data_IF_736633496262
#
_entry.id   IF_736633496262
#
_cell.length_a   1.000
_cell.length_b   1.000
_cell.length_c   1.000
_cell.angle_alpha   90.00
_cell.angle_beta   90.00
_cell.angle_gamma   90.00
#
_symmetry.space_group_name_H-M   'P 1'
#
loop_
_entity.id
_entity.type
_entity.pdbx_description
1 polymer ?
#
# COMPACT_ATOMS: atom_id res chain seq x y z
N UNK A 1 -3.38 9.32 59.13
CA UNK A 1 -4.24 10.28 59.92
C UNK A 1 -4.97 11.24 58.39
N UNK A 2 -6.80 10.86 59.15
CA UNK A 2 -7.88 12.30 59.14
C UNK A 2 -7.57 13.05 57.54
N UNK A 3 -8.71 13.21 57.26
CA UNK A 3 -9.93 13.61 57.73
C UNK A 3 -11.23 14.01 56.60
N UNK A 4 -12.27 14.12 56.51
CA UNK A 4 -13.74 14.50 55.92
C UNK A 4 -13.63 15.47 55.48
N UNK A 5 -14.59 16.01 54.97
CA UNK A 5 -15.92 16.23 55.20
C UNK A 5 -16.53 17.18 53.48
N UNK A 6 -17.39 16.05 53.08
CA UNK A 6 -19.06 16.27 52.80
C UNK A 6 -19.98 18.19 53.00
N UNK A 7 -20.67 17.88 52.06
CA UNK A 7 -21.66 18.27 52.24
C UNK A 7 -21.91 19.84 50.97
N UNK A 8 -23.14 19.50 50.01
CA UNK A 8 -24.33 18.81 50.22
C UNK A 8 -25.09 20.27 49.20
N UNK A 9 -26.29 19.33 48.09
CA UNK A 9 -27.83 19.67 48.56
C UNK A 9 -28.21 21.16 48.38
N UNK A 10 -28.60 21.56 47.13
CA UNK A 10 -29.83 22.12 46.55
C UNK A 10 -30.53 22.01 45.45
N UNK A 11 -31.70 21.21 45.67
CA UNK A 11 -32.79 20.78 44.79
C UNK A 11 -33.91 22.56 44.54
N UNK A 12 -34.43 22.66 43.25
CA UNK A 12 -34.89 23.87 43.25
C UNK A 12 -36.10 23.58 41.99
N UNK A 13 -37.03 22.82 42.65
CA UNK A 13 -38.06 22.45 41.56
C UNK A 13 -39.29 23.60 41.44
N UNK A 14 -39.56 24.27 40.46
CA UNK A 14 -40.60 24.91 40.38
C UNK A 14 -41.49 24.38 39.25
N UNK A 15 -42.73 23.92 39.21
CA UNK A 15 -43.85 23.64 38.37
C UNK A 15 -44.72 24.95 38.46
N UNK A 16 -45.38 25.48 37.00
CA UNK A 16 -46.34 25.63 37.06
C UNK A 16 -46.91 25.97 35.36
N UNK A 17 -47.91 24.77 35.41
CA UNK A 17 -49.37 25.29 35.35
C UNK A 17 -49.76 25.53 34.17
N UNK A 18 -50.52 24.84 33.74
CA UNK A 18 -51.94 25.16 32.27
C UNK A 18 -52.43 26.42 32.36
N UNK A 19 -53.12 26.89 30.97
CA UNK A 19 -54.35 27.59 30.61
C UNK A 19 -54.20 27.44 29.38
N UNK A 20 -55.94 26.73 29.19
CA UNK A 20 -56.31 26.53 28.14
C UNK A 20 -56.97 28.05 27.73
N UNK A 21 -57.36 28.59 26.61
CA UNK A 21 -58.36 28.95 26.37
C UNK A 21 -58.90 29.16 24.47
N UNK A 22 -60.03 28.40 24.65
CA UNK A 22 -60.80 28.87 22.75
C UNK A 22 -60.64 29.52 22.25
N UNK A 23 -61.05 29.41 20.93
CA UNK A 23 -60.97 30.04 19.91
C UNK A 23 -62.24 30.51 19.38
N UNK A 24 -62.38 32.03 18.31
CA UNK A 24 -63.44 31.73 17.36
C UNK A 24 -62.80 31.79 15.85
N UNK A 25 -63.01 31.49 14.67
CA UNK A 25 -62.33 31.36 13.09
C UNK A 25 -62.62 32.84 12.74
N UNK A 26 -61.89 32.78 12.18
CA UNK A 26 -62.25 33.45 10.50
C UNK A 26 -61.90 33.12 9.46
N UNK A 27 -62.11 32.90 8.11
CA UNK A 27 -61.85 31.97 7.02
C UNK A 27 -60.98 33.69 6.00
N UNK A 28 -59.89 33.38 5.37
CA UNK A 28 -59.72 33.14 4.44
C UNK A 28 -58.73 33.16 3.47
N UNK A 29 -58.91 32.44 2.39
CA UNK A 29 -57.91 32.11 1.40
C UNK A 29 -56.71 33.30 0.94
N UNK A 30 -55.52 31.89 1.57
CA UNK A 30 -54.65 32.11 -0.03
C UNK A 30 -53.61 31.37 -0.37
N UNK A 31 -53.11 30.27 -0.79
CA UNK A 31 -52.46 30.06 -2.00
C UNK A 31 -50.98 30.27 -1.37
N UNK A 32 -50.42 29.44 -1.14
CA UNK A 32 -49.06 29.38 -1.15
C UNK A 32 -48.30 27.61 -1.05
N UNK A 33 -48.21 26.50 -1.20
CA UNK A 33 -48.05 25.63 -0.70
C UNK A 33 -46.54 25.75 -1.23
N UNK A 34 -45.68 26.18 -0.38
CA UNK A 34 -44.04 25.97 -0.36
C UNK A 34 -44.18 24.39 0.02
N UNK A 35 -44.06 23.38 -0.27
CA UNK A 35 -43.86 21.57 -0.88
C UNK A 35 -42.24 21.81 0.08
N UNK A 36 -41.77 22.02 1.02
CA UNK A 36 -40.36 21.74 1.04
C UNK A 36 -40.19 20.26 0.67
N UNK A 37 -39.65 19.62 -0.61
CA UNK A 37 -39.48 18.57 -0.85
C UNK A 37 -38.69 18.10 0.19
N UNK A 38 -38.36 17.00 1.03
CA UNK A 38 -37.58 16.55 1.94
C UNK A 38 -37.25 15.56 0.70
N UNK A 39 -36.25 16.03 -0.15
CA UNK A 39 -35.45 14.91 -0.83
C UNK A 39 -34.65 14.25 0.15
N UNK A 40 -35.34 13.01 0.35
CA UNK A 40 -34.65 11.61 0.51
C UNK A 40 -33.15 10.96 -0.26
N UNK A 41 -32.57 11.98 0.19
CA UNK A 41 -30.97 11.27 -0.09
C UNK A 41 -31.15 9.95 -0.20
N UNK A 42 -31.48 9.08 -1.62
CA UNK A 42 -31.25 7.28 -1.60
C UNK A 42 -29.49 7.89 -1.40
N UNK A 43 -29.46 7.16 -0.90
CA UNK A 43 -28.05 6.46 -0.57
C UNK A 43 -27.64 5.54 -1.84
N UNK A 44 -26.87 6.17 -2.75
CA UNK A 44 -26.09 5.30 -4.16
C UNK A 44 -25.70 3.78 -3.33
N UNK A 45 -25.53 3.39 -4.34
CA UNK A 45 -25.14 1.55 -3.96
C UNK A 45 -23.09 2.28 -4.09
N UNK A 46 -22.53 1.87 -2.89
CA UNK A 46 -21.56 2.04 -2.98
C UNK A 46 -20.67 1.43 -3.98
N UNK A 47 -19.29 1.76 -4.85
CA UNK A 47 -19.18 0.86 -5.27
C UNK A 47 -18.14 -0.59 -4.73
N UNK A 48 -18.41 -1.39 -5.12
CA UNK A 48 -17.34 -2.98 -4.51
C UNK A 48 -15.72 -3.20 -5.60
N UNK A 49 -15.25 -3.11 -4.76
CA UNK A 49 -13.83 -2.58 -5.34
C UNK A 49 -13.34 -3.74 -4.22
N UNK A 50 -12.10 -4.60 -5.39
CA UNK A 50 -11.23 -5.43 -4.86
C UNK A 50 -9.70 -5.01 -5.22
N UNK A 51 -8.93 -4.72 -4.09
CA UNK A 51 -7.21 -4.26 -4.22
C UNK A 51 -6.29 -5.45 -4.22
N UNK A 52 -5.44 -6.02 -4.93
CA UNK A 52 -4.75 -7.00 -4.36
C UNK A 52 -3.73 -7.19 -3.34
N UNK A 53 -3.15 -6.17 -3.08
CA UNK A 53 -2.27 -6.43 -2.21
C UNK A 53 -2.40 -4.91 -0.97
N UNK A 54 -1.63 -4.73 -0.35
CA UNK A 54 -1.85 -3.55 0.93
C UNK A 54 -1.46 -1.97 0.42
N UNK A 55 -0.58 -1.66 -0.40
CA UNK A 55 -0.65 -0.53 -1.17
C UNK A 55 -1.61 -0.14 -1.76
N UNK A 56 -2.07 -1.20 -2.83
CA UNK A 56 -3.12 -1.36 -3.34
C UNK A 56 -4.48 -0.76 -2.83
N UNK A 57 -4.70 -1.50 -1.61
CA UNK A 57 -6.03 -1.28 -0.91
C UNK A 57 -6.04 0.00 -0.12
N UNK A 58 -4.74 0.72 -0.02
CA UNK A 58 -4.63 1.71 1.17
C UNK A 58 -4.38 3.04 -0.23
N UNK A 59 -4.26 2.81 -0.98
CA UNK A 59 -4.11 3.93 -2.43
C UNK A 59 -5.70 4.12 -2.22
N UNK A 60 -6.54 2.94 -2.68
CA UNK A 60 -7.64 3.04 -3.24
C UNK A 60 -8.48 3.70 -1.91
N UNK A 61 -8.66 3.18 -0.72
CA UNK A 61 -9.31 3.03 0.46
C UNK A 61 -9.19 5.17 0.59
N UNK A 62 -7.94 5.41 0.57
CA UNK A 62 -7.87 6.83 0.67
C UNK A 62 -8.42 7.81 -0.40
N UNK A 63 -8.64 7.49 -1.75
CA UNK A 63 -9.47 8.04 -3.18
C UNK A 63 -11.06 7.70 -3.18
N UNK A 64 -10.95 6.85 -2.85
CA UNK A 64 -12.49 6.25 -2.40
C UNK A 64 -13.66 7.02 -1.63
N UNK A 65 -12.81 6.82 -0.21
CA UNK A 65 -13.14 7.47 1.15
C UNK A 65 -14.50 6.58 1.30
N UNK A 66 -15.50 6.98 1.55
CA UNK A 66 -16.87 6.87 1.53
C UNK A 66 -17.96 6.55 0.64
N UNK A 67 -17.41 6.28 -0.39
CA UNK A 67 -18.47 6.25 -1.84
C UNK A 67 -17.89 4.75 -2.54
N UNK A 68 -16.91 4.06 -1.80
CA UNK A 68 -17.11 2.58 -2.05
C UNK A 68 -16.58 1.88 -0.71
N UNK A 69 -16.71 0.54 -1.10
CA UNK A 69 -16.61 -0.55 0.05
C UNK A 69 -15.05 -1.06 -0.87
N UNK A 70 -14.31 -1.06 0.14
CA UNK A 70 -12.73 -1.48 -0.47
C UNK A 70 -12.19 -2.68 0.46
N UNK A 71 -12.26 -3.57 -0.27
CA UNK A 71 -11.87 -5.02 0.23
C UNK A 71 -10.19 -5.23 -0.18
N UNK A 72 -9.31 -5.76 0.49
CA UNK A 72 -8.31 -6.76 0.27
C UNK A 72 -8.53 -7.76 -0.01
N UNK A 73 -7.51 -8.36 -1.03
CA UNK A 73 -7.65 -9.59 -1.55
C UNK A 73 -6.87 -10.57 -0.94
N UNK A 74 -5.10 -10.37 -0.82
CA UNK A 74 -4.51 -10.98 0.19
C UNK A 74 -4.29 -10.73 1.60
N UNK A 75 -4.66 -11.58 2.07
CA UNK A 75 -5.19 -11.95 3.62
C UNK A 75 -3.25 -10.49 4.42
N UNK A 76 -3.96 -10.73 5.73
CA UNK A 76 -2.93 -10.16 6.55
C UNK A 76 -1.78 -11.42 6.81
N UNK A 77 -0.87 -10.84 7.00
CA UNK A 77 0.59 -11.91 7.44
C UNK A 77 0.80 -12.76 5.97
N UNK A 78 0.41 -12.52 4.74
CA UNK A 78 0.50 -13.48 3.69
C UNK A 78 1.34 -12.54 2.70
N UNK A 79 2.58 -12.99 2.01
CA UNK A 79 3.63 -12.47 1.09
C UNK A 79 2.82 -12.77 -0.27
N UNK A 80 2.97 -11.74 -0.94
CA UNK A 80 1.69 -11.41 -2.12
C UNK A 80 2.40 -11.98 -3.81
N UNK A 81 3.66 -12.12 -3.82
CA UNK A 81 4.15 -12.36 -4.77
C UNK A 81 4.13 -13.63 -5.14
N UNK A 82 3.73 -15.10 -4.70
CA UNK A 82 3.66 -16.38 -4.68
C UNK A 82 1.61 -16.12 -4.68
N UNK A 83 0.91 -15.90 -4.24
CA UNK A 83 0.06 -15.39 -4.01
C UNK A 83 -1.00 -15.98 -5.29
N UNK A 84 -1.45 -16.79 -5.20
CA UNK A 84 -2.76 -16.92 -6.27
C UNK A 84 -4.49 -17.25 -5.53
N UNK A 85 -5.52 -16.63 -6.27
CA UNK A 85 -6.90 -16.43 -5.65
C UNK A 85 -7.61 -17.83 -5.98
N UNK A 86 -7.84 -18.24 -4.93
CA UNK A 86 -8.52 -19.26 -4.71
C UNK A 86 -10.22 -19.10 -6.19
N UNK A 87 -10.78 -20.27 -6.07
CA UNK A 87 -12.01 -20.15 -6.59
C UNK A 87 -13.11 -19.06 -5.91
N UNK A 88 -12.90 -19.18 -4.59
CA UNK A 88 -13.50 -18.07 -4.50
C UNK A 88 -13.30 -16.82 -4.07
N UNK A 89 -11.97 -16.29 -4.23
CA UNK A 89 -11.68 -14.92 -4.62
C UNK A 89 -11.97 -14.61 -5.96
N UNK A 90 -11.85 -15.49 -6.83
CA UNK A 90 -12.08 -15.21 -8.23
C UNK A 90 -13.41 -14.77 -9.06
N UNK A 91 -14.84 -15.76 -7.77
CA UNK A 91 -15.80 -15.31 -8.55
C UNK A 91 -16.10 -13.80 -7.31
N UNK A 92 -15.33 -13.31 -6.14
CA UNK A 92 -15.27 -12.20 -5.72
C UNK A 92 -15.04 -10.84 -6.34
N UNK A 93 -13.93 -11.70 -7.04
CA UNK A 93 -13.64 -10.14 -7.97
C UNK A 93 -14.12 -10.19 -9.45
N UNK A 94 -14.69 -11.49 -9.85
CA UNK A 94 -15.87 -11.24 -11.31
C UNK A 94 -17.09 -10.47 -10.74
N UNK A 95 -17.34 -10.24 -9.53
CA UNK A 95 -18.94 -9.94 -9.17
C UNK A 95 -18.58 -7.99 -8.63
N UNK A 96 -17.15 -7.54 -8.18
CA UNK A 96 -16.82 -6.74 -7.76
C UNK A 96 -17.30 -5.37 -9.26
N UNK A 97 -17.29 -4.11 -8.77
CA UNK A 97 -17.25 -3.07 -10.00
C UNK A 97 -15.54 -2.61 -10.73
N UNK A 98 -14.62 -2.93 -9.70
CA UNK A 98 -13.40 -2.67 -9.79
C UNK A 98 -12.92 -3.28 -9.19
N UNK A 99 -11.30 -3.86 -9.86
CA UNK A 99 -10.19 -4.52 -9.51
C UNK A 99 -9.12 -3.83 -9.53
N UNK A 100 -8.17 -3.42 -8.31
CA UNK A 100 -7.13 -2.68 -8.36
C UNK A 100 -5.75 -3.45 -8.61
N UNK A 101 -5.13 -3.38 -9.21
CA UNK A 101 -3.50 -4.00 -8.93
C UNK A 101 -2.37 -3.18 -9.39
N UNK A 102 -1.51 -3.83 -8.79
CA UNK A 102 -0.15 -3.20 -9.38
C UNK A 102 0.62 -2.82 -10.68
N UNK A 103 0.64 -4.18 -11.03
CA UNK A 103 1.26 -4.78 -12.04
C UNK A 103 2.51 -4.54 -12.49
N UNK A 104 3.09 -4.78 -13.17
CA UNK A 104 4.93 -4.94 -13.38
C UNK A 104 4.88 -6.13 -13.57
N UNK A 105 4.49 -7.16 -13.03
CA UNK A 105 4.92 -8.45 -12.90
C UNK A 105 4.15 -8.71 -11.48
N UNK A 106 4.05 -8.25 -10.16
CA UNK A 106 3.33 -8.31 -9.81
C UNK A 106 2.42 -9.04 -8.99
N UNK A 107 1.27 -9.34 -9.81
CA UNK A 107 0.47 -10.37 -9.57
C UNK A 107 0.04 -11.14 -11.04
N UNK A 108 1.16 -12.19 -10.82
CA UNK A 108 0.83 -12.93 -11.61
C UNK A 108 -0.81 -13.56 -12.29
N UNK A 109 -1.47 -13.42 -11.77
CA UNK A 109 -2.69 -14.09 -11.72
C UNK A 109 -3.82 -13.76 -12.53
N UNK A 110 -3.36 -11.88 -12.85
CA UNK A 110 -4.39 -11.13 -13.05
C UNK A 110 -4.38 -11.60 -14.50
N UNK A 111 -3.65 -12.06 -15.34
CA UNK A 111 -4.03 -12.25 -16.81
C UNK A 111 -4.62 -13.54 -17.14
N UNK A 112 -4.82 -14.67 -16.38
CA UNK A 112 -5.44 -15.47 -16.12
C UNK A 112 -7.00 -14.90 -15.96
N UNK A 113 -7.01 -13.97 -14.90
CA UNK A 113 -8.43 -13.57 -14.63
C UNK A 113 -9.28 -12.79 -15.72
N UNK A 114 -8.45 -11.78 -16.05
CA UNK A 114 -8.79 -10.61 -17.21
C UNK A 114 -9.09 -11.46 -18.58
N UNK A 115 -8.72 -12.87 -19.03
CA UNK A 115 -8.86 -13.62 -19.77
C UNK A 115 -10.11 -14.56 -19.67
N UNK A 116 -10.57 -14.55 -18.69
CA UNK A 116 -11.51 -15.51 -18.09
C UNK A 116 -12.84 -14.47 -17.43
N UNK A 117 -12.77 -13.05 -17.79
CA UNK A 117 -13.99 -12.50 -17.35
C UNK A 117 -14.37 -11.55 -18.50
N UNK A 118 -13.44 -11.69 -19.66
CA UNK A 118 -13.69 -11.02 -20.97
C UNK A 118 -15.63 -10.85 -21.28
N UNK A 119 -15.84 -9.79 -21.21
CA UNK A 119 -17.36 -9.32 -20.98
C UNK A 119 -18.27 -9.24 -19.72
N UNK A 120 -17.63 -9.82 -18.49
CA UNK A 120 -17.99 -8.98 -17.36
C UNK A 120 -18.09 -7.68 -17.23
N UNK A 121 -19.19 -7.08 -16.27
CA UNK A 121 -19.37 -6.04 -16.07
C UNK A 121 -17.51 -5.64 -15.14
N UNK A 122 -16.54 -6.00 -14.81
CA UNK A 122 -15.45 -6.02 -14.03
C UNK A 122 -14.82 -4.84 -14.59
N UNK A 123 -14.62 -3.71 -13.79
CA UNK A 123 -13.76 -2.92 -14.36
C UNK A 123 -12.21 -3.50 -13.71
N UNK A 124 -10.86 -2.73 -14.49
CA UNK A 124 -9.36 -3.12 -14.04
C UNK A 124 -9.01 -1.64 -14.11
N UNK A 125 -8.11 -1.30 -12.99
CA UNK A 125 -6.82 -0.29 -12.98
C UNK A 125 -5.40 -0.94 -12.74
N UNK A 126 -4.68 -0.90 -13.40
CA UNK A 126 -3.60 -1.63 -13.17
C UNK A 126 -2.88 0.03 -13.00
N UNK A 127 -2.32 -0.18 -11.32
CA UNK A 127 -1.81 1.92 -10.68
C UNK A 127 -0.46 1.72 -10.89
N UNK A 128 0.35 0.79 -11.12
CA UNK A 128 1.56 1.43 -12.32
C UNK A 128 1.35 1.85 -13.68
N UNK A 129 0.79 1.63 -14.39
CA UNK A 129 0.60 2.19 -15.71
C UNK A 129 0.96 3.56 -15.97
N UNK A 130 2.16 3.40 -17.02
CA UNK A 130 2.67 4.47 -17.29
C UNK A 130 3.60 5.15 -16.92
N UNK A 131 3.83 4.50 -15.74
CA UNK A 131 5.08 4.65 -15.11
C UNK A 131 6.41 3.86 -15.13
N UNK A 132 7.65 4.56 -15.49
CA UNK A 132 8.98 3.85 -16.29
C UNK A 132 9.56 2.52 -15.13
N UNK A 133 9.01 1.47 -15.39
CA UNK A 133 9.37 0.11 -14.90
C UNK A 133 10.74 -0.04 -14.91
N UNK A 134 11.73 -0.56 -14.47
CA UNK A 134 12.83 -0.68 -14.31
C UNK A 134 13.22 -2.47 -14.38
N UNK A 135 13.86 -2.70 -14.97
CA UNK A 135 14.27 -4.06 -14.90
C UNK A 135 14.68 -4.68 -13.99
N UNK A 136 14.08 -5.69 -13.19
CA UNK A 136 14.88 -6.69 -12.48
C UNK A 136 15.90 -7.13 -12.24
N UNK A 137 16.46 -7.27 -11.14
CA UNK A 137 17.88 -7.66 -11.21
C UNK A 137 18.20 -9.17 -11.78
N UNK A 138 18.78 -9.73 -13.01
CA UNK A 138 18.92 -10.56 -13.43
C UNK A 138 19.91 -11.80 -12.44
N UNK A 139 18.89 -12.89 -11.89
CA UNK A 139 19.46 -13.80 -11.13
C UNK A 139 21.03 -14.49 -12.29
N UNK A 140 22.07 -14.23 -11.36
CA UNK A 140 22.95 -15.44 -11.77
C UNK A 140 22.79 -16.53 -11.42
N UNK A 141 21.78 -17.02 -12.69
CA UNK A 141 21.34 -18.83 -12.91
C UNK A 141 22.79 -19.39 -12.60
N UNK A 142 23.31 -20.39 -11.74
CA UNK A 142 24.38 -20.97 -11.59
C UNK A 142 24.70 -22.18 -13.07
N UNK A 143 25.05 -21.67 -14.03
CA UNK A 143 25.01 -22.17 -14.96
C UNK A 143 26.28 -23.01 -15.23
N UNK A 144 26.62 -23.90 -14.57
CA UNK A 144 27.74 -25.28 -14.69
C UNK A 144 26.56 -26.40 -15.42
N UNK A 145 27.03 -25.95 -16.84
CA UNK A 145 26.14 -26.97 -18.02
C UNK A 145 26.82 -26.80 -19.16
N UNK A 146 27.63 -27.23 -20.06
CA UNK A 146 28.19 -26.96 -21.47
C UNK A 146 26.62 -27.53 -22.17
N UNK A 147 26.30 -26.09 -23.44
CA UNK A 147 25.09 -26.18 -23.88
C UNK A 147 25.59 -27.07 -25.54
N UNK A 148 25.11 -28.39 -25.54
CA UNK A 148 25.27 -28.93 -26.97
C UNK A 148 24.38 -27.80 -27.69
N UNK A 149 25.10 -27.12 -28.72
CA UNK A 149 23.98 -26.25 -29.99
C UNK A 149 22.94 -26.91 -30.51
N UNK A 150 21.41 -26.76 -29.93
CA UNK A 150 20.06 -27.33 -30.73
C UNK A 150 19.13 -26.60 -31.08
N UNK A 151 18.75 -25.83 -32.23
CA UNK A 151 18.06 -25.04 -32.61
C UNK A 151 16.50 -25.49 -32.26
N UNK A 152 15.68 -24.71 -31.45
CA UNK A 152 13.88 -24.71 -31.72
C UNK A 152 13.86 -23.61 -31.53
N UNK A 153 13.15 -23.35 -32.61
CA UNK A 153 12.45 -21.76 -32.66
C UNK A 153 10.88 -21.68 -31.02
N UNK A 154 11.25 -21.30 -30.13
CA UNK A 154 10.13 -21.06 -29.13
C UNK A 154 9.77 -19.34 -29.48
N UNK A 155 8.90 -18.94 -29.82
CA UNK A 155 8.73 -17.65 -29.17
C UNK A 155 8.17 -17.71 -27.40
N UNK A 156 9.38 -18.01 -26.90
CA UNK A 156 9.63 -17.52 -25.40
C UNK A 156 9.14 -16.11 -25.17
N UNK A 157 8.68 -15.18 -24.97
CA UNK A 157 8.35 -14.11 -24.59
C UNK A 157 9.26 -14.00 -23.09
N UNK A 158 10.29 -13.64 -23.53
CA UNK A 158 11.48 -13.79 -22.30
C UNK A 158 11.06 -12.09 -21.32
N UNK A 159 9.70 -12.46 -21.01
CA UNK A 159 9.49 -11.03 -20.07
C UNK A 159 10.43 -11.18 -19.14
N UNK A 160 11.99 -10.65 -19.36
CA UNK A 160 13.03 -10.25 -18.32
C UNK A 160 11.99 -9.52 -17.26
N UNK A 161 12.49 -10.36 -15.90
CA UNK A 161 11.92 -10.04 -14.68
C UNK A 161 11.82 -8.43 -14.22
N UNK A 162 10.44 -7.54 -14.45
CA UNK A 162 10.51 -6.58 -14.29
C UNK A 162 10.27 -6.41 -12.25
N UNK A 163 10.88 -5.01 -11.88
CA UNK A 163 10.67 -5.03 -10.85
C UNK A 163 9.44 -3.70 -10.87
N UNK A 164 8.58 -5.14 -9.40
CA UNK A 164 7.26 -4.02 -9.54
C UNK A 164 6.70 -3.06 -8.56
N UNK A 165 8.24 -2.87 -7.56
CA UNK A 165 8.28 -2.13 -5.79
C UNK A 165 8.18 -0.83 -6.08
N UNK A 166 7.21 -0.22 -7.74
CA UNK A 166 6.94 0.84 -7.53
C UNK A 166 6.25 1.88 -6.47
N UNK A 167 5.79 1.47 -5.51
CA UNK A 167 5.12 1.80 -4.69
C UNK A 167 6.17 2.76 -3.55
N UNK A 168 7.24 1.87 -3.37
CA UNK A 168 8.00 2.18 -2.41
C UNK A 168 9.09 3.64 -2.89
N UNK A 169 8.53 4.15 -3.74
CA UNK A 169 8.89 5.50 -4.16
C UNK A 169 7.69 6.48 -3.59
N UNK A 170 7.87 7.04 -2.53
CA UNK A 170 6.48 8.64 -2.70
C UNK A 170 6.47 9.19 -4.05
N UNK A 171 7.21 9.28 -4.45
CA UNK A 171 7.26 10.05 -6.03
C UNK A 171 6.06 9.47 -7.47
N UNK A 172 6.57 8.12 -7.01
CA UNK A 172 5.86 7.24 -8.03
C UNK A 172 4.45 7.16 -7.60
N UNK A 173 4.43 7.06 -6.23
CA UNK A 173 3.18 6.38 -5.57
C UNK A 173 2.20 7.56 -6.20
N UNK A 174 2.28 9.04 -6.14
CA UNK A 174 1.74 9.93 -6.56
C UNK A 174 0.81 9.52 -7.83
N UNK A 175 1.40 8.49 -8.29
CA UNK A 175 1.11 8.48 -10.28
C UNK A 175 0.17 7.69 -9.72
N UNK A 176 0.53 6.33 -8.87
CA UNK A 176 -0.70 5.19 -8.54
C UNK A 176 -2.06 6.06 -8.23
N UNK A 177 -1.69 6.79 -7.23
CA UNK A 177 -3.28 7.28 -6.83
C UNK A 177 -4.17 8.25 -7.75
N UNK A 178 -3.13 8.63 -8.65
CA UNK A 178 -3.62 9.30 -9.66
C UNK A 178 -4.58 8.40 -10.72
N UNK A 179 -3.86 7.28 -10.97
CA UNK A 179 -4.48 6.49 -12.03
C UNK A 179 -5.38 5.73 -10.95
N UNK A 180 -5.45 4.83 -10.20
CA UNK A 180 -6.58 4.91 -9.24
C UNK A 180 -7.47 5.79 -9.19
N UNK A 181 -7.73 7.40 -9.04
CA UNK A 181 -8.44 7.66 -8.88
C UNK A 181 -9.31 8.65 -9.87
N UNK A 182 -8.42 8.67 -11.41
CA UNK A 182 -9.03 8.79 -12.58
C UNK A 182 -10.18 7.42 -12.96
N UNK A 183 -10.03 6.37 -12.82
CA UNK A 183 -10.69 5.01 -12.85
C UNK A 183 -12.06 5.41 -11.97
N UNK A 184 -11.82 5.14 -10.41
CA UNK A 184 -12.55 5.35 -10.06
C UNK A 184 -13.47 6.85 -10.74
N UNK A 185 -13.17 7.71 -10.99
CA UNK A 185 -14.22 9.13 -11.36
C UNK A 185 -14.34 8.66 -12.76
N UNK A 186 -14.31 7.48 -13.48
CA UNK A 186 -14.88 7.12 -14.82
C UNK A 186 -16.39 6.14 -14.82
N UNK A 187 -16.06 5.69 -13.63
CA UNK A 187 -17.06 4.48 -13.13
C UNK A 187 -17.98 5.36 -12.43
N UNK A 188 -17.99 6.15 -11.44
CA UNK A 188 -18.67 6.87 -11.03
C UNK A 188 -18.61 8.62 -11.01
N UNK A 189 -19.21 8.66 -12.22
CA UNK A 189 -19.06 10.68 -12.20
C UNK A 189 -19.28 11.24 -11.46
N UNK A 190 -20.39 11.23 -11.35
CA UNK A 190 -21.28 11.55 -9.92
C UNK A 190 -20.40 12.03 -8.33
N UNK A 191 -19.29 10.75 -7.95
CA UNK A 191 -18.83 11.52 -7.19
C UNK A 191 -17.23 11.58 -7.51
N UNK A 192 -16.50 12.13 -8.65
CA UNK A 192 -15.08 12.21 -9.41
C UNK A 192 -14.77 13.53 -8.68
N UNK A 193 -15.59 14.25 -8.44
CA UNK A 193 -15.50 15.33 -7.42
C UNK A 193 -14.67 15.51 -6.08
N UNK A 194 -15.17 14.21 -5.62
CA UNK A 194 -15.04 13.73 -4.24
C UNK A 194 -14.13 13.06 -4.07
N UNK A 195 -13.84 12.15 -4.93
CA UNK A 195 -12.27 11.37 -5.67
C UNK A 195 -11.03 12.13 -5.87
N UNK A 196 -11.16 13.09 -6.30
CA UNK A 196 -10.36 14.32 -6.60
C UNK A 196 -9.77 15.29 -5.81
N UNK A 197 -10.41 15.14 -4.85
CA UNK A 197 -10.72 16.32 -3.40
C UNK A 197 -9.73 14.90 -2.45
N UNK A 198 -10.57 13.80 -2.80
CA UNK A 198 -9.26 12.76 -1.74
C UNK A 198 -7.76 12.29 -2.21
N UNK A 199 -7.68 12.03 -3.68
CA UNK A 199 -6.69 12.19 -3.91
C UNK A 199 -5.60 13.51 -4.13
N UNK A 200 -5.98 14.42 -4.36
CA UNK A 200 -5.05 15.65 -3.96
C UNK A 200 -4.85 15.69 -2.74
N UNK A 201 -5.85 15.67 -1.20
CA UNK A 201 -4.83 15.61 -0.14
C UNK A 201 -4.36 14.08 0.15
N UNK A 202 -4.46 12.74 0.10
CA UNK A 202 -3.59 12.16 -0.07
C UNK A 202 -2.42 12.22 -0.93
N UNK A 203 -1.96 12.89 -2.31
CA UNK A 203 -1.25 13.52 -2.28
C UNK A 203 0.02 14.34 -1.80
N UNK A 204 -0.73 15.13 -1.74
CA UNK A 204 -0.23 16.58 -0.57
C UNK A 204 0.67 15.76 0.25
N UNK A 205 0.45 14.38 1.09
CA UNK A 205 0.97 13.88 2.10
C UNK A 205 1.89 13.24 1.42
N UNK A 206 1.98 12.53 0.56
CA UNK A 206 2.52 11.80 -0.35
C UNK A 206 4.42 13.02 -0.94
N UNK A 207 3.74 13.95 -1.55
CA UNK A 207 4.84 15.19 -1.72
C UNK A 207 5.51 15.46 -0.39
N UNK A 208 4.68 15.48 0.70
CA UNK A 208 5.66 15.47 1.88
C UNK A 208 6.98 14.86 2.28
N UNK A 209 6.16 13.76 2.47
CA UNK A 209 6.94 12.26 2.22
C UNK A 209 8.03 11.90 1.60
N UNK A 210 7.92 13.02 0.29
CA UNK A 210 8.59 12.87 -1.08
C UNK A 210 10.07 13.65 -0.11
N UNK A 211 9.60 14.89 0.13
CA UNK A 211 10.59 15.70 0.52
C UNK A 211 11.51 15.45 2.10
N UNK A 212 10.14 14.65 3.23
CA UNK A 212 11.06 13.92 4.17
C UNK A 212 12.39 13.25 3.87
N UNK A 213 12.02 12.25 2.76
CA UNK A 213 12.88 11.33 1.76
C UNK A 213 14.26 12.22 1.66
N UNK A 214 13.95 12.84 0.38
CA UNK A 214 14.97 14.02 0.27
C UNK A 214 15.78 14.79 1.00
N UNK A 215 15.18 15.48 2.06
CA UNK A 215 16.25 16.22 2.96
C UNK A 215 17.07 14.96 3.88
N UNK A 216 16.20 14.19 4.40
CA UNK A 216 16.73 12.66 5.55
C UNK A 216 17.62 12.66 4.85
N UNK A 217 17.82 11.89 3.53
CA UNK A 217 18.65 10.78 3.25
C UNK A 217 19.94 11.94 2.23
N UNK A 218 19.71 13.40 2.08
CA UNK A 218 20.71 13.93 1.49
C UNK A 218 22.24 13.66 1.75
N UNK A 219 22.51 13.91 2.73
CA UNK A 219 23.83 14.05 3.22
C UNK A 219 24.54 12.71 4.36
N UNK A 220 24.14 11.84 4.32
CA UNK A 220 24.14 10.36 4.65
C UNK A 220 25.58 9.93 4.51
N UNK A 221 26.25 9.48 5.76
CA UNK A 221 27.88 9.07 5.48
C UNK A 221 28.00 8.35 4.08
N UNK A 222 27.23 7.39 4.30
CA UNK A 222 26.95 6.30 2.94
C UNK A 222 25.92 6.37 2.73
N UNK A 223 25.81 5.30 1.35
CA UNK A 223 24.81 5.32 0.12
C UNK A 223 24.05 4.14 0.11
N UNK A 224 25.02 3.08 0.35
CA UNK A 224 24.93 1.68 0.54
C UNK A 224 24.19 0.85 1.23
N UNK A 225 23.03 0.30 1.07
CA UNK A 225 22.61 -0.56 2.08
C UNK A 225 22.40 -2.09 1.69
N UNK A 226 22.37 -2.77 2.64
CA UNK A 226 22.22 -4.51 2.21
C UNK A 226 20.22 -4.44 2.87
N UNK A 227 19.50 -5.16 2.13
CA UNK A 227 18.26 -5.74 2.01
C UNK A 227 17.98 -7.04 1.87
N UNK A 228 17.33 -7.45 2.27
CA UNK A 228 16.90 -9.31 2.38
C UNK A 228 16.56 -9.50 1.43
N UNK A 229 15.53 -8.80 0.21
CA UNK A 229 15.38 -9.12 -1.21
C UNK A 229 15.11 -7.13 -1.99
N UNK A 230 15.28 -7.88 -3.25
CA UNK A 230 15.63 -6.34 -4.24
C UNK A 230 13.87 -5.39 -4.81
N UNK A 231 13.51 -5.30 -3.06
CA UNK A 231 12.57 -4.10 -3.42
C UNK A 231 12.91 -2.44 -3.32
N UNK A 232 13.57 -2.35 -2.93
CA UNK A 232 13.94 -0.82 -2.76
C UNK A 232 14.48 -0.14 -3.57
N UNK A 233 14.85 -0.80 -4.60
CA UNK A 233 14.99 -0.52 -6.19
C UNK A 233 14.99 0.89 -6.51
N UNK A 234 13.60 1.18 -6.54
CA UNK A 234 13.07 2.45 -7.02
C UNK A 234 13.46 3.59 -6.36
N UNK A 235 13.17 2.84 -4.60
CA UNK A 235 13.66 3.87 -3.78
C UNK A 235 14.97 4.37 -3.95
N UNK A 236 15.93 3.58 -4.01
CA UNK A 236 17.22 3.64 -3.78
C UNK A 236 17.78 4.72 -5.18
N UNK A 237 17.08 4.37 -6.40
CA UNK A 237 16.77 5.38 -7.42
C UNK A 237 17.02 7.00 -6.75
N UNK A 238 15.43 7.19 -6.86
CA UNK A 238 14.89 8.71 -6.39
C UNK A 238 15.37 9.03 -4.88
N UNK A 239 16.07 8.55 -4.23
CA UNK A 239 17.24 9.17 -3.26
C UNK A 239 18.61 9.33 -3.52
N UNK A 240 19.42 8.51 -4.62
CA UNK A 240 20.71 8.57 -4.59
C UNK A 240 21.39 7.61 -3.97
N UNK A 241 20.65 6.43 -3.48
CA UNK A 241 21.16 5.32 -2.74
C UNK A 241 21.36 4.18 -3.60
N UNK A 242 22.30 3.37 -3.54
CA UNK A 242 22.52 2.03 -3.86
C UNK A 242 21.93 0.68 -2.83
N UNK A 243 20.95 0.17 -3.21
CA UNK A 243 20.46 -1.05 -2.85
C UNK A 243 21.49 -2.15 -2.85
N UNK A 244 21.85 -3.40 -1.66
CA UNK A 244 22.63 -4.36 -1.93
C UNK A 244 21.80 -5.57 -2.22
N UNK A 245 20.95 -6.12 -2.92
CA UNK A 245 19.90 -7.07 -2.09
C UNK A 245 20.64 -8.55 -1.80
N UNK A 246 20.07 -9.42 -1.40
CA UNK A 246 20.66 -10.68 -0.38
C UNK A 246 20.00 -11.70 -1.22
N UNK A 247 18.74 -11.43 -1.18
CA UNK A 247 17.86 -12.14 -2.41
C UNK A 247 17.38 -11.38 -3.97
N UNK A 248 16.68 -12.07 -4.99
CA UNK A 248 16.01 -11.69 -5.92
C UNK A 248 14.70 -10.45 -5.84
N UNK A 249 13.81 -10.55 -6.47
CA UNK A 249 12.46 -9.95 -6.82
C UNK A 249 11.73 -10.34 -5.62
N UNK A 250 11.82 -11.97 -5.26
CA UNK A 250 11.26 -12.60 -4.29
C UNK A 250 11.48 -12.56 -2.96
N UNK A 251 10.89 -12.69 -1.84
CA UNK A 251 11.27 -12.41 -0.67
C UNK A 251 12.14 -13.90 -0.31
N UNK A 252 11.20 -15.17 -0.76
CA UNK A 252 11.39 -16.68 -0.84
C UNK A 252 12.99 -16.90 -1.30
N UNK A 253 13.00 -16.68 -2.07
CA UNK A 253 14.46 -16.88 -3.09
C UNK A 253 15.75 -16.99 -2.63
N UNK A 254 16.26 -18.78 -2.54
CA UNK A 254 17.35 -18.76 -1.21
C UNK A 254 18.80 -18.18 -2.15
N UNK A 255 19.07 -17.62 -1.71
CA UNK A 255 21.12 -16.73 -2.20
C UNK A 255 21.55 -17.75 -2.51
N UNK A 256 22.61 -18.11 -3.62
CA UNK A 256 23.53 -19.24 -3.60
C UNK A 256 24.89 -18.85 -2.25
N UNK A 257 25.34 -20.01 -2.23
CA UNK A 257 26.58 -19.93 -0.81
C UNK A 257 27.67 -18.86 -1.74
N UNK A 258 27.68 -18.68 -3.17
CA UNK A 258 28.47 -17.62 -3.61
C UNK A 258 28.07 -16.30 -3.28
N UNK A 259 26.90 -15.92 -3.77
CA UNK A 259 25.88 -14.90 -3.32
C UNK A 259 26.36 -14.33 -1.78
N UNK A 260 25.84 -14.99 -1.13
CA UNK A 260 26.07 -14.96 0.43
C UNK A 260 27.50 -14.59 1.27
N UNK A 261 28.57 -15.06 0.47
CA UNK A 261 30.22 -14.75 0.01
C UNK A 261 30.21 -13.42 -0.38
N UNK A 262 29.66 -13.31 -1.53
CA UNK A 262 30.04 -12.01 -2.09
C UNK A 262 29.22 -10.64 -1.27
N UNK A 263 28.21 -10.76 -0.40
CA UNK A 263 27.55 -9.81 0.52
C UNK A 263 28.40 -9.66 1.72
N UNK A 264 28.73 -10.74 2.22
CA UNK A 264 29.91 -10.60 3.03
C UNK A 264 31.01 -10.19 2.70
N UNK A 265 31.13 -10.30 2.30
CA UNK A 265 32.43 -9.62 1.66
C UNK A 265 32.40 -8.17 1.40
N UNK A 266 31.11 -7.73 0.66
CA UNK A 266 30.99 -6.29 0.76
C UNK A 266 30.98 -5.56 2.21
N UNK A 267 29.99 -6.60 2.58
CA UNK A 267 30.05 -5.96 4.24
C UNK A 267 30.91 -5.10 4.83
N UNK A 268 31.95 -6.48 5.19
CA UNK A 268 32.94 -6.22 5.59
C UNK A 268 33.80 -5.39 4.95
N UNK A 269 34.19 -5.10 3.30
CA UNK A 269 34.68 -3.93 2.71
C UNK A 269 34.20 -2.34 3.06
N UNK A 270 32.86 -2.44 3.28
CA UNK A 270 32.17 -1.58 3.31
C UNK A 270 31.83 -0.83 4.32
N UNK A 271 32.48 -1.51 5.63
CA UNK A 271 32.26 -1.51 7.12
C UNK A 271 30.61 -1.18 7.44
N UNK A 272 29.74 -1.82 6.66
CA UNK A 272 28.30 -1.97 7.13
C UNK A 272 28.18 -3.10 8.39
N UNK A 273 27.11 -1.87 9.13
CA UNK A 273 26.67 -2.04 10.47
C UNK A 273 25.36 -2.45 10.41
N UNK A 274 24.75 -2.81 9.85
CA UNK A 274 23.26 -2.71 9.63
C UNK A 274 23.12 -3.77 8.40
N UNK A 275 22.02 -4.60 8.69
CA UNK A 275 21.35 -5.51 7.87
C UNK A 275 20.12 -5.56 7.88
N UNK A 276 19.39 -5.21 6.74
CA UNK A 276 18.00 -4.84 7.07
C UNK A 276 17.08 -6.70 6.49
N UNK A 277 16.04 -6.69 7.24
CA UNK A 277 15.14 -7.45 6.78
C UNK A 277 13.73 -6.91 6.77
N UNK A 278 12.74 -8.12 6.86
CA UNK A 278 11.35 -7.66 6.36
C UNK A 278 10.39 -8.29 7.32
N UNK A 279 9.15 -8.13 7.08
CA UNK A 279 8.19 -8.20 8.61
C UNK A 279 7.62 -9.75 8.26
N UNK A 280 7.21 -10.01 6.49
CA UNK A 280 6.28 -11.33 6.84
C UNK A 280 7.28 -12.50 6.18
N UNK A 281 8.43 -12.29 6.44
CA UNK A 281 9.50 -13.69 5.82
C UNK A 281 10.51 -13.75 6.73
N UNK A 282 10.99 -15.18 6.84
CA UNK A 282 12.54 -15.50 8.06
C UNK A 282 13.66 -14.39 7.39
N UNK A 283 13.73 -13.47 8.51
CA UNK A 283 14.87 -12.51 8.72
C UNK A 283 16.05 -13.78 8.54
N UNK A 284 16.51 -15.07 8.50
CA UNK A 284 17.54 -16.01 8.95
C UNK A 284 18.73 -16.00 7.86
N UNK A 285 18.78 -15.16 6.58
CA UNK A 285 19.89 -14.92 5.74
C UNK A 285 20.04 -13.64 6.30
N UNK A 286 19.56 -12.70 6.30
CA UNK A 286 19.88 -11.28 7.31
C UNK A 286 20.70 -11.23 8.20
N UNK A 287 20.19 -12.43 9.26
CA UNK A 287 20.62 -12.24 10.44
C UNK A 287 22.10 -13.16 10.31
N UNK A 288 22.06 -14.29 9.26
CA UNK A 288 23.71 -15.02 9.06
C UNK A 288 24.38 -13.96 8.87
N UNK A 289 24.40 -13.44 7.89
CA UNK A 289 25.34 -12.23 7.31
C UNK A 289 25.44 -11.45 8.33
N UNK A 290 24.61 -10.64 9.31
CA UNK A 290 24.59 -9.60 10.43
C UNK A 290 25.91 -10.42 11.58
N UNK A 291 25.01 -11.43 11.94
CA UNK A 291 26.48 -12.36 12.52
C UNK A 291 28.13 -12.25 12.13
N UNK A 292 27.64 -12.80 11.07
CA UNK A 292 29.42 -13.35 9.99
C UNK A 292 30.13 -11.68 10.31
N UNK A 293 29.50 -10.83 10.07
CA UNK A 293 30.10 -9.42 10.04
C UNK A 293 30.21 -8.85 11.15
N UNK A 294 29.45 -9.19 12.15
CA UNK A 294 29.08 -8.24 13.78
C UNK A 294 28.71 -7.55 13.61
N UNK A 295 27.53 -7.05 12.42
CA UNK A 295 26.41 -6.24 12.73
C UNK A 295 25.30 -6.15 13.10
N UNK A 296 24.10 -5.37 13.45
CA UNK A 296 23.15 -5.64 13.48
C UNK A 296 21.98 -6.01 12.31
N UNK A 297 20.85 -6.38 12.92
CA UNK A 297 19.82 -6.60 11.45
C UNK A 297 19.13 -5.79 12.72
N UNK A 298 18.12 -5.08 11.42
CA UNK A 298 16.93 -4.20 11.08
C UNK A 298 16.07 -4.27 10.46
N UNK A 299 14.84 -3.54 10.85
CA UNK A 299 13.84 -3.72 10.08
C UNK A 299 13.63 -2.61 9.31
N UNK A 300 13.56 -3.20 7.81
CA UNK A 300 13.21 -2.00 6.80
C UNK A 300 11.68 -2.85 5.65
N UNK A 301 10.77 -1.91 5.77
CA UNK A 301 9.44 -2.95 5.66
C UNK A 301 9.68 -2.41 4.11
N UNK A 302 9.25 -3.36 2.64
CA UNK A 302 8.33 -3.26 1.85
C UNK A 302 7.10 -2.86 1.22
N UNK A 303 6.13 -3.05 2.72
CA UNK A 303 4.75 -2.55 2.60
C UNK A 303 3.89 -3.61 1.58
N UNK A 304 4.59 -4.82 1.30
CA UNK A 304 3.89 -6.05 0.40
C UNK A 304 2.66 -6.63 1.50
N UNK A 305 2.38 -6.25 2.52
CA UNK A 305 1.67 -6.60 3.43
C UNK A 305 1.38 -5.69 4.62
N UNK A 306 0.47 -6.30 5.25
CA UNK A 306 0.16 -5.45 6.71
C UNK A 306 0.14 -6.66 7.44
N UNK A 307 1.15 -6.64 8.94
CA UNK A 307 0.55 -7.73 9.86
C UNK A 307 -0.46 -7.33 10.71
N UNK A 308 -1.14 -8.41 11.86
CA UNK A 308 -2.53 -8.19 12.77
C UNK A 308 -2.18 -7.26 13.52
N UNK A 309 -0.91 -7.35 13.54
CA UNK A 309 -0.65 -6.21 14.97
C UNK A 309 -0.70 -4.56 14.80
N UNK A 310 0.17 -4.65 13.21
CA UNK A 310 0.29 -2.93 12.60
C UNK A 310 -0.99 -2.83 11.89
N UNK A 311 -2.38 -3.55 11.76
CA UNK A 311 -4.02 -3.26 11.73
C UNK A 311 -4.27 -3.23 12.67
N UNK A 312 -4.15 -3.39 13.92
CA UNK A 312 -4.62 -3.66 15.66
C UNK A 312 -4.09 -1.66 15.85
N UNK A 313 -3.10 -1.40 15.26
CA UNK A 313 -2.23 -0.02 15.58
C UNK A 313 -2.58 0.50 14.86
N UNK A 314 -3.88 0.92 13.83
CA UNK A 314 -3.81 1.57 12.57
C UNK A 314 -2.48 1.93 12.29
N UNK A 315 -1.78 1.49 12.11
CA UNK A 315 -0.93 1.63 11.07
C UNK A 315 -0.76 1.79 9.41
N UNK A 316 -0.29 3.07 8.81
CA UNK A 316 -0.56 3.23 7.55
C UNK A 316 0.93 3.69 6.46
N UNK A 317 0.95 3.18 5.14
CA UNK A 317 1.63 3.87 4.58
C UNK A 317 2.34 4.48 4.66
N UNK A 318 1.91 5.64 4.96
CA UNK A 318 2.80 7.13 5.51
C UNK A 318 3.58 6.80 6.72
N UNK A 319 3.30 6.17 7.87
CA UNK A 319 3.24 6.01 9.34
C UNK A 319 4.92 4.60 9.03
N UNK A 320 4.79 3.70 8.04
CA UNK A 320 5.33 2.51 7.63
C UNK A 320 7.01 3.27 7.06
N UNK A 321 6.64 4.30 5.83
CA UNK A 321 7.47 4.76 5.30
C UNK A 321 8.62 5.84 5.93
N UNK A 322 7.49 6.47 6.83
CA UNK A 322 8.53 7.34 8.04
C UNK A 322 9.56 6.75 8.74
N UNK A 323 9.16 5.55 8.90
CA UNK A 323 9.94 4.09 10.05
C UNK A 323 10.64 4.15 9.03
N UNK A 324 10.79 3.48 7.70
CA UNK A 324 12.33 3.30 6.68
C UNK A 324 12.78 4.19 6.60
N UNK A 325 12.51 5.42 6.40
CA UNK A 325 13.17 6.25 6.37
C UNK A 325 13.94 6.65 7.81
N UNK A 326 13.67 6.51 9.07
CA UNK A 326 14.35 6.69 10.24
C UNK A 326 15.43 5.78 10.19
N UNK A 327 14.95 4.03 9.87
CA UNK A 327 15.96 2.85 10.10
C UNK A 327 17.08 2.86 8.97
N UNK A 328 16.68 3.98 7.78
CA UNK A 328 18.06 4.44 6.59
C UNK A 328 18.71 5.52 6.86
N UNK A 329 18.51 6.53 7.35
CA UNK A 329 18.46 7.53 8.48
C UNK A 329 19.62 7.03 9.60
N UNK A 330 19.59 6.00 10.11
CA UNK A 330 20.23 5.56 11.01
C UNK A 330 21.45 4.67 10.90
N UNK A 331 21.24 3.74 9.66
CA UNK A 331 21.88 2.79 9.62
C UNK A 331 23.36 3.81 8.42
N UNK A 332 22.53 4.36 7.78
CA UNK A 332 23.67 5.01 6.54
C UNK A 332 24.28 5.81 7.05
N UNK A 333 24.25 6.26 8.30
CA UNK A 333 25.03 7.27 9.27
C UNK A 333 25.92 6.61 10.79
N UNK A 334 25.79 5.17 10.70
CA UNK A 334 26.73 4.77 11.14
C UNK A 334 28.15 4.37 11.63
#
# INVERSE_FOLDING_TARGET
>A
MKKYLITALMLVMVLVVSACSSSPQVNEKNTDSTTASSETSATRPKLEIKASFYPMYEFTRQVAGDRANVDILIPANVEPHEWEPTAQDIAEITNADLLVYNGAGMEGWVDQILSSTTGSKLAVVEASKGLQIMDGIAEEEGSEGEHEEGHADHDSHDHGDLDPHVWLSPALAIQEVRNIQQELSRLSPDDATVFEANANAYIAQLEKLDQEFRQGLKNTKRKDFITQHAAFGYLAREYGLTQVPIAGLAPDQEPSAKKMSEIVNFAKTHHVKTIFFETLVSSSFADTIASEIGAKSAVLDPLEGITDQEKAQNVNYLSIMRNNLAALQKALNE
#
